data_IF_306829447418
#
_entry.id   IF_306829447418
#
_cell.length_a   1.000
_cell.length_b   1.000
_cell.length_c   1.000
_cell.angle_alpha   90.00
_cell.angle_beta   90.00
_cell.angle_gamma   90.00
#
_symmetry.space_group_name_H-M   'P 1'
#
loop_
_entity.id
_entity.type
_entity.pdbx_description
1 polymer ?
#
# COMPACT_ATOMS: atom_id res chain seq x y z
N UNK A 1 28.95 10.87 23.33
CA UNK A 1 29.87 11.47 22.11
C UNK A 1 29.62 13.19 21.88
N UNK A 2 30.20 13.89 22.98
CA UNK A 2 30.05 15.14 22.93
C UNK A 2 29.93 16.35 21.85
N UNK A 3 29.78 16.92 20.91
CA UNK A 3 29.59 18.38 20.56
C UNK A 3 30.61 17.95 19.06
N UNK A 4 29.65 18.32 18.12
CA UNK A 4 30.45 18.71 16.97
C UNK A 4 29.15 20.00 16.58
N UNK A 5 29.13 20.79 17.36
CA UNK A 5 29.07 22.18 16.59
C UNK A 5 30.05 22.70 16.25
N UNK A 6 29.86 23.09 14.66
CA UNK A 6 30.88 23.69 13.63
C UNK A 6 31.34 24.75 14.37
N UNK A 7 32.46 24.81 15.01
CA UNK A 7 33.55 25.91 16.11
C UNK A 7 33.64 27.15 14.88
N UNK A 8 33.84 28.17 15.94
CA UNK A 8 34.70 29.54 14.58
C UNK A 8 35.62 29.25 13.48
N UNK A 9 36.57 28.68 14.08
CA UNK A 9 37.98 28.46 13.11
C UNK A 9 37.22 27.57 12.41
N UNK A 10 36.59 26.33 12.08
CA UNK A 10 36.11 25.98 11.17
C UNK A 10 35.63 26.88 10.29
N UNK A 11 34.13 27.48 9.89
CA UNK A 11 33.66 28.73 9.99
C UNK A 11 34.76 29.64 9.35
N UNK A 12 35.73 30.40 9.86
CA UNK A 12 36.69 30.81 9.51
C UNK A 12 37.38 30.25 8.21
N UNK A 13 38.34 28.96 8.17
CA UNK A 13 38.80 28.62 7.38
C UNK A 13 37.65 28.83 6.27
N UNK A 14 36.56 27.92 6.41
CA UNK A 14 35.43 27.92 4.69
C UNK A 14 35.35 29.16 4.39
N UNK A 15 35.49 30.53 4.97
CA UNK A 15 35.22 32.04 4.74
C UNK A 15 36.43 32.30 3.66
N UNK A 16 37.86 32.08 4.07
CA UNK A 16 39.07 31.99 3.44
C UNK A 16 39.33 31.25 1.87
N UNK A 17 38.64 30.45 1.92
CA UNK A 17 38.49 29.29 0.58
C UNK A 17 38.08 30.62 -0.75
N UNK A 18 38.67 30.08 -1.92
CA UNK A 18 37.90 30.65 -2.85
C UNK A 18 37.16 29.91 -3.39
N UNK A 19 36.07 31.04 -3.65
CA UNK A 19 34.46 31.17 -4.44
C UNK A 19 34.47 30.69 -5.91
N UNK A 20 33.41 29.49 -6.27
CA UNK A 20 33.32 29.46 -7.40
C UNK A 20 32.04 29.64 -7.33
N UNK A 21 31.40 31.02 -8.11
CA UNK A 21 29.94 31.56 -8.38
C UNK A 21 29.52 30.87 -9.14
N UNK A 22 29.48 30.15 -10.11
CA UNK A 22 28.70 29.30 -10.76
C UNK A 22 28.57 28.27 -10.63
N UNK A 23 29.21 27.58 -9.57
CA UNK A 23 28.75 25.99 -8.47
C UNK A 23 27.09 26.18 -8.04
N UNK A 24 27.02 24.81 -8.40
CA UNK A 24 25.26 25.04 -7.81
C UNK A 24 25.19 23.70 -7.26
N UNK A 25 25.51 23.70 -5.61
CA UNK A 25 25.04 22.40 -5.21
C UNK A 25 23.59 22.48 -4.55
N UNK A 26 23.07 21.33 -4.58
CA UNK A 26 21.50 20.74 -3.96
C UNK A 26 22.21 19.77 -2.37
N UNK A 27 21.16 20.11 -1.83
CA UNK A 27 21.53 19.48 -0.03
C UNK A 27 20.41 18.25 -0.17
N UNK A 28 20.30 17.05 0.02
CA UNK A 28 19.48 16.36 -0.06
C UNK A 28 19.47 15.56 1.37
N UNK A 29 18.33 14.90 1.88
CA UNK A 29 17.94 14.18 2.81
C UNK A 29 16.90 13.09 2.82
N UNK A 30 17.11 11.63 2.91
CA UNK A 30 15.95 10.52 2.39
C UNK A 30 16.28 9.48 3.57
N UNK A 31 15.42 8.68 3.60
CA UNK A 31 15.47 7.79 4.27
C UNK A 31 16.28 6.34 3.45
N UNK A 32 16.54 5.88 3.38
CA UNK A 32 17.55 4.60 3.25
C UNK A 32 16.25 3.69 2.75
N UNK A 33 16.76 3.24 1.90
CA UNK A 33 15.76 1.70 1.55
C UNK A 33 15.75 0.27 1.84
N UNK A 34 16.38 0.19 3.33
CA UNK A 34 16.54 -0.51 3.97
C UNK A 34 16.63 -0.42 5.56
N UNK A 35 16.47 -1.60 5.98
CA UNK A 35 16.40 -1.45 7.72
C UNK A 35 18.05 -2.31 8.34
N UNK A 36 17.72 -1.09 9.82
CA UNK A 36 18.79 -1.46 10.25
C UNK A 36 18.21 -1.35 11.62
N UNK A 37 19.48 -1.89 12.94
CA UNK A 37 18.80 -1.92 14.24
C UNK A 37 19.95 -0.69 14.91
N UNK A 38 18.64 0.46 15.62
CA UNK A 38 19.20 1.39 16.42
C UNK A 38 20.06 0.90 17.37
N UNK A 39 20.97 1.65 18.78
CA UNK A 39 21.29 0.97 19.54
C UNK A 39 20.66 0.74 20.61
N UNK A 40 18.87 0.30 20.25
CA UNK A 40 18.46 0.01 21.18
C UNK A 40 17.28 -1.46 20.97
N UNK A 41 18.15 -1.87 19.67
CA UNK A 41 17.44 -2.92 18.81
C UNK A 41 15.96 -2.72 17.96
N UNK A 42 15.87 -1.83 17.50
CA UNK A 42 14.83 -1.17 17.36
C UNK A 42 15.18 -1.06 15.51
N UNK A 43 13.76 -1.54 14.76
CA UNK A 43 14.06 -1.85 13.48
C UNK A 43 13.48 -0.45 13.14
N UNK A 44 14.63 0.03 12.20
CA UNK A 44 14.56 1.34 11.40
C UNK A 44 14.60 1.55 10.26
N UNK A 45 14.20 2.49 9.42
CA UNK A 45 15.01 3.20 7.92
C UNK A 45 15.73 4.23 8.21
N UNK A 46 16.99 3.96 8.70
CA UNK A 46 17.73 5.19 8.69
C UNK A 46 17.75 6.48 7.62
N UNK A 47 17.72 7.44 8.52
CA UNK A 47 18.35 8.77 7.85
C UNK A 47 19.85 8.94 6.65
N UNK A 48 19.62 9.06 5.43
CA UNK A 48 21.11 9.57 4.65
C UNK A 48 21.07 10.80 3.74
N UNK A 49 21.83 11.58 4.10
CA UNK A 49 21.80 13.05 3.67
C UNK A 49 23.44 12.83 2.63
N UNK A 50 23.28 13.92 1.60
CA UNK A 50 24.07 13.76 0.27
C UNK A 50 23.96 15.01 0.04
N UNK A 51 25.00 15.48 -0.78
CA UNK A 51 24.83 16.96 -1.66
C UNK A 51 25.43 16.47 -2.94
N UNK A 52 24.99 17.12 -3.63
CA UNK A 52 24.81 16.72 -5.57
C UNK A 52 25.21 18.33 -5.95
N UNK A 53 26.40 18.03 -6.68
CA UNK A 53 26.84 19.07 -7.80
C UNK A 53 25.64 19.07 -8.67
N UNK A 54 24.81 20.17 -8.93
CA UNK A 54 23.85 20.00 -10.11
C UNK A 54 24.84 20.72 -10.94
N UNK A 55 25.19 21.58 -11.11
CA UNK A 55 26.20 22.78 -11.87
C UNK A 55 27.67 22.40 -11.55
N UNK A 56 28.97 22.23 -12.37
CA UNK A 56 28.46 21.61 -13.76
C UNK A 56 28.23 20.41 -14.19
N UNK A 57 28.56 19.41 -13.18
CA UNK A 57 28.46 18.13 -13.64
C UNK A 57 27.58 16.75 -13.25
N UNK A 58 27.03 17.39 -12.11
CA UNK A 58 25.87 16.42 -11.70
C UNK A 58 25.92 15.59 -10.63
N UNK A 59 27.25 15.31 -10.35
CA UNK A 59 27.66 14.26 -9.61
C UNK A 59 27.44 14.63 -7.98
N UNK A 60 27.47 13.64 -6.86
CA UNK A 60 27.32 13.31 -5.69
C UNK A 60 28.82 13.41 -4.92
N UNK A 61 29.13 14.61 -4.42
CA UNK A 61 30.11 15.57 -3.77
C UNK A 61 30.35 15.16 -2.49
N UNK A 62 29.65 14.50 -1.37
CA UNK A 62 29.53 14.34 -0.30
C UNK A 62 28.50 13.76 -0.02
N UNK A 63 28.71 12.35 1.14
CA UNK A 63 27.34 12.14 2.08
C UNK A 63 27.49 11.50 3.42
N UNK A 64 26.37 11.29 3.85
CA UNK A 64 27.01 10.51 5.62
C UNK A 64 25.98 9.52 5.84
N UNK A 65 26.01 8.71 6.52
CA UNK A 65 24.97 8.39 7.44
C UNK A 65 24.73 9.41 8.60
N UNK A 66 23.17 9.61 8.61
CA UNK A 66 22.75 10.56 10.55
C UNK A 66 23.12 9.73 11.36
N UNK A 67 23.60 10.75 12.30
CA UNK A 67 24.14 10.73 13.97
C UNK A 67 23.00 9.60 14.34
N UNK A 68 22.13 10.56 14.52
CA UNK A 68 20.69 9.46 15.05
C UNK A 68 20.04 9.52 13.61
N UNK A 69 19.77 7.75 13.61
CA UNK A 69 19.54 7.33 12.26
C UNK A 69 17.80 7.62 11.75
N UNK A 70 17.19 7.83 13.02
CA UNK A 70 15.39 7.40 12.98
C UNK A 70 15.19 8.94 13.00
N UNK A 71 15.91 10.01 12.93
CA UNK A 71 15.60 11.35 12.79
C UNK A 71 16.35 12.44 11.58
N UNK A 72 15.43 13.24 10.89
CA UNK A 72 15.98 13.92 10.25
C UNK A 72 17.07 14.85 10.73
N UNK A 73 18.14 15.18 10.10
CA UNK A 73 19.31 15.84 10.15
C UNK A 73 18.69 17.23 10.54
N UNK A 74 18.84 18.11 11.71
CA UNK A 74 18.80 19.61 12.10
C UNK A 74 20.04 20.52 11.59
N UNK A 75 19.14 21.43 11.41
CA UNK A 75 19.91 22.42 10.63
C UNK A 75 21.58 22.63 10.84
N UNK A 76 22.09 22.20 12.51
CA UNK A 76 23.34 22.10 12.80
C UNK A 76 24.12 21.29 12.26
N UNK A 77 22.99 20.06 11.99
CA UNK A 77 24.08 18.76 11.69
C UNK A 77 23.92 19.15 9.99
N UNK A 78 23.32 19.70 9.70
CA UNK A 78 22.94 19.52 7.69
C UNK A 78 24.32 20.95 7.65
N UNK A 79 24.52 21.86 8.27
CA UNK A 79 25.80 23.00 8.48
C UNK A 79 26.82 22.41 8.40
N UNK A 80 27.33 21.74 9.47
CA UNK A 80 28.48 20.77 9.92
C UNK A 80 28.71 19.81 8.67
N UNK A 81 27.99 18.96 8.38
CA UNK A 81 27.73 18.23 6.94
C UNK A 81 28.68 19.40 5.64
N UNK A 82 28.11 20.04 5.16
CA UNK A 82 28.59 21.34 4.04
C UNK A 82 29.43 21.99 4.81
N UNK A 83 30.20 22.28 5.53
CA UNK A 83 31.33 22.60 6.21
C UNK A 83 32.28 21.86 6.06
N UNK A 84 32.23 20.58 6.46
CA UNK A 84 33.44 19.29 6.43
C UNK A 84 33.47 19.07 4.68
N UNK A 85 32.28 19.27 3.73
CA UNK A 85 32.54 18.61 2.74
C UNK A 85 33.20 19.56 2.02
N UNK A 86 33.15 21.01 2.54
CA UNK A 86 33.63 22.20 1.56
C UNK A 86 35.11 22.22 1.90
N UNK A 87 35.45 21.99 2.97
CA UNK A 87 36.71 21.90 3.64
C UNK A 87 38.20 20.67 2.67
N UNK A 88 37.08 19.68 2.83
CA UNK A 88 37.52 18.45 2.41
C UNK A 88 36.72 17.89 1.07
N UNK A 89 36.68 18.06 -0.08
CA UNK A 89 35.86 17.86 -0.86
C UNK A 89 36.49 16.21 -1.33
N UNK A 90 35.90 15.23 -1.67
CA UNK A 90 36.16 14.12 -2.42
C UNK A 90 36.73 14.36 -3.36
N UNK A 91 37.34 13.08 -3.84
CA UNK A 91 38.11 12.93 -5.16
C UNK A 91 39.58 13.70 -5.15
N UNK A 92 39.97 14.72 -3.87
CA UNK A 92 41.21 15.60 -4.47
C UNK A 92 40.89 16.81 -4.44
N UNK A 93 40.00 17.07 -4.68
CA UNK A 93 39.61 18.39 -5.87
C UNK A 93 39.88 19.29 -4.82
N UNK A 94 40.53 20.48 -5.37
CA UNK A 94 40.55 21.86 -4.03
C UNK A 94 39.56 22.30 -3.64
N UNK A 95 39.50 22.69 -2.10
CA UNK A 95 38.54 23.03 -1.63
C UNK A 95 38.39 24.62 -1.84
N UNK A 96 36.63 24.80 -2.05
CA UNK A 96 36.46 26.15 -2.74
C UNK A 96 34.88 26.37 -2.28
N UNK A 97 34.03 27.58 -2.02
CA UNK A 97 32.80 27.61 -1.64
C UNK A 97 32.22 27.74 -2.91
N UNK A 98 30.94 26.89 -2.84
CA UNK A 98 30.10 27.16 -4.15
C UNK A 98 29.19 28.48 -4.21
N UNK A 99 28.96 28.71 -5.27
CA UNK A 99 28.10 30.12 -5.81
C UNK A 99 27.02 29.62 -4.86
N UNK A 100 26.21 28.55 -4.90
CA UNK A 100 24.57 28.67 -4.36
C UNK A 100 24.53 27.50 -3.75
N UNK A 101 23.88 26.83 -2.70
CA UNK A 101 23.42 25.61 -1.68
C UNK A 101 21.83 26.07 -1.71
N UNK A 102 21.17 24.69 -2.34
CA UNK A 102 19.60 24.57 -2.71
C UNK A 102 19.20 23.22 -2.09
N UNK A 103 17.81 24.02 -1.24
CA UNK A 103 17.42 22.82 -0.54
C UNK A 103 15.71 22.71 -1.09
N UNK A 104 15.28 21.53 -0.40
CA UNK A 104 13.77 21.42 -0.99
C UNK A 104 12.69 21.84 0.21
N UNK A 105 13.51 21.76 1.62
CA UNK A 105 12.54 22.25 2.80
C UNK A 105 13.02 23.70 2.72
N UNK A 106 11.56 24.42 2.95
CA UNK A 106 11.87 25.77 3.25
C UNK A 106 12.29 26.14 4.92
N UNK A 107 12.17 25.68 5.58
CA UNK A 107 12.34 26.20 7.02
C UNK A 107 13.82 25.33 7.11
N UNK A 108 14.29 24.38 6.45
CA UNK A 108 15.90 23.94 6.63
C UNK A 108 16.69 25.42 6.14
N UNK A 109 15.69 26.08 4.64
CA UNK A 109 16.60 26.82 4.28
C UNK A 109 16.81 28.44 4.72
N UNK A 110 15.54 28.37 5.37
CA UNK A 110 15.28 29.86 6.33
C UNK A 110 16.28 29.41 7.59
N UNK A 111 16.82 28.21 8.17
CA UNK A 111 17.35 28.26 9.43
C UNK A 111 18.48 28.56 9.22
N UNK A 112 19.38 28.13 7.73
CA UNK A 112 20.31 27.60 6.94
C UNK A 112 20.96 29.33 6.14
N UNK A 113 19.87 29.93 5.67
CA UNK A 113 20.36 31.32 4.90
C UNK A 113 21.19 32.12 6.03
N UNK A 114 20.92 32.51 6.84
CA UNK A 114 22.04 33.33 7.61
C UNK A 114 23.27 33.42 7.64
N UNK A 115 23.43 31.60 8.21
CA UNK A 115 24.69 31.10 8.59
C UNK A 115 25.68 30.60 6.94
N UNK A 116 24.75 30.42 6.16
CA UNK A 116 25.60 30.10 4.60
C UNK A 116 26.07 31.41 3.77
N UNK A 117 24.94 32.36 4.38
CA UNK A 117 25.16 34.17 3.76
C UNK A 117 26.57 34.58 4.02
N UNK A 118 26.64 34.38 5.81
CA UNK A 118 27.60 34.82 6.55
C UNK A 118 29.05 34.62 5.85
N UNK A 119 29.41 33.17 5.18
CA UNK A 119 30.48 32.52 4.37
C UNK A 119 30.45 32.46 3.43
N UNK A 120 29.96 33.63 2.54
CA UNK A 120 29.52 34.41 1.18
C UNK A 120 28.74 33.25 0.32
N UNK A 121 28.31 32.28 0.89
CA UNK A 121 27.16 31.35 0.14
C UNK A 121 25.75 31.68 -0.15
N UNK A 122 25.04 31.62 -1.41
CA UNK A 122 23.72 32.11 -0.93
C UNK A 122 22.98 30.62 -1.31
N UNK A 123 21.49 30.84 -0.73
CA UNK A 123 20.80 29.86 -0.62
C UNK A 123 19.89 29.98 -1.87
N UNK A 124 18.55 28.88 -1.98
CA UNK A 124 17.75 28.79 -2.65
C UNK A 124 16.97 27.52 -2.71
N UNK A 125 15.59 27.60 -3.14
CA UNK A 125 14.68 26.70 -2.99
C UNK A 125 14.71 25.98 -4.47
N UNK A 126 14.96 24.13 -4.37
CA UNK A 126 14.52 23.88 -5.79
C UNK A 126 14.31 22.24 -5.21
N UNK A 127 13.15 21.85 -6.24
CA UNK A 127 12.99 20.52 -6.15
C UNK A 127 14.07 19.72 -6.26
N UNK A 128 14.13 18.80 -5.64
CA UNK A 128 15.10 17.42 -5.85
C UNK A 128 15.27 16.77 -6.89
N UNK A 129 16.58 16.91 -7.28
CA UNK A 129 17.39 16.64 -8.47
C UNK A 129 16.56 15.13 -8.74
N UNK A 130 16.23 14.42 -9.74
CA UNK A 130 15.99 13.12 -9.80
C UNK A 130 16.36 12.35 -10.35
N UNK A 131 16.72 10.72 -10.70
CA UNK A 131 17.55 9.83 -11.03
C UNK A 131 18.64 9.61 -10.38
N UNK A 132 19.08 10.79 -9.56
CA UNK A 132 20.17 10.30 -8.42
C UNK A 132 20.26 8.50 -7.88
N UNK A 133 20.92 7.54 -7.87
CA UNK A 133 20.91 5.59 -7.68
C UNK A 133 21.74 5.89 -6.29
N UNK A 134 22.38 7.01 -5.38
CA UNK A 134 23.06 7.31 -4.38
C UNK A 134 21.92 6.33 -3.28
N UNK A 135 20.50 6.28 -3.14
CA UNK A 135 20.06 5.68 -2.07
C UNK A 135 20.20 4.15 -2.30
N UNK A 136 20.31 3.92 -3.54
CA UNK A 136 20.13 2.65 -4.05
C UNK A 136 21.76 1.82 -3.69
N UNK A 137 22.51 2.67 -4.01
CA UNK A 137 23.90 1.89 -3.83
C UNK A 137 24.35 1.97 -2.41
N UNK A 138 24.03 3.09 -1.62
CA UNK A 138 24.54 2.74 -0.68
C UNK A 138 23.55 1.75 0.14
N UNK A 139 22.08 2.13 -0.03
CA UNK A 139 21.33 0.39 0.49
C UNK A 139 22.37 -0.89 0.21
N UNK A 140 22.41 -0.84 -1.07
CA UNK A 140 23.09 -1.95 -1.40
C UNK A 140 25.15 -2.57 -1.04
N UNK A 141 25.24 -0.97 -0.31
CA UNK A 141 27.07 -1.22 0.46
C UNK A 141 26.41 -1.84 1.52
N UNK A 142 25.33 -1.12 2.13
CA UNK A 142 25.13 -1.89 3.87
C UNK A 142 24.60 -2.77 3.70
N UNK A 143 23.67 -3.74 2.75
CA UNK A 143 23.16 -4.91 2.74
C UNK A 143 24.33 -6.03 2.70
N UNK A 144 25.49 -5.32 1.43
CA UNK A 144 26.94 -6.68 1.34
C UNK A 144 27.81 -6.28 2.33
N UNK A 145 27.64 -5.28 3.35
CA UNK A 145 28.86 -5.16 4.19
C UNK A 145 27.72 -6.35 5.82
N UNK A 146 26.26 -6.58 6.00
CA UNK A 146 25.64 -7.53 6.73
C UNK A 146 24.92 -6.47 7.92
N UNK A 147 25.12 -4.98 7.26
CA UNK A 147 25.18 -3.96 8.47
C UNK A 147 23.05 -3.34 8.31
N UNK A 148 22.67 -3.84 7.29
CA UNK A 148 21.19 -3.83 6.78
C UNK A 148 20.46 -4.79 6.46
N UNK A 149 19.19 -4.79 6.06
CA UNK A 149 18.14 -6.17 5.64
C UNK A 149 17.18 -5.31 5.09
N UNK A 150 16.66 -6.44 3.86
CA UNK A 150 15.85 -6.06 3.14
C UNK A 150 14.75 -7.06 3.10
N UNK A 151 13.61 -6.91 3.05
CA UNK A 151 12.86 -8.22 2.55
C UNK A 151 12.13 -8.04 1.11
N UNK A 152 11.03 -9.04 0.43
CA UNK A 152 11.10 -8.95 -0.88
C UNK A 152 9.29 -8.12 -0.86
N UNK A 153 8.96 -7.71 0.31
CA UNK A 153 7.89 -7.27 0.26
C UNK A 153 8.42 -5.43 0.33
N UNK A 154 9.43 -5.11 0.82
CA UNK A 154 9.95 -3.84 0.29
C UNK A 154 10.07 -3.59 -0.75
N UNK A 155 10.71 -4.27 -1.89
CA UNK A 155 10.81 -3.90 -3.14
C UNK A 155 9.64 -3.89 -3.91
N UNK A 156 8.41 -4.48 -3.75
CA UNK A 156 7.15 -4.92 -4.58
C UNK A 156 7.11 -3.26 -4.56
N UNK A 157 6.29 -3.13 -5.99
CA UNK A 157 5.83 -1.56 -6.43
C UNK A 157 4.78 -0.86 -5.61
N UNK A 158 5.06 0.62 -5.31
CA UNK A 158 4.24 1.30 -4.46
C UNK A 158 2.75 1.36 -5.06
N UNK A 159 1.75 1.82 -4.63
CA UNK A 159 -0.08 2.34 -5.34
C UNK A 159 -0.13 2.77 -6.16
N UNK A 160 1.29 4.05 -6.41
CA UNK A 160 1.30 4.83 -8.02
C UNK A 160 1.81 4.04 -9.06
N UNK A 161 2.45 3.05 -8.87
CA UNK A 161 2.96 1.90 -9.76
C UNK A 161 2.18 1.51 -10.93
N UNK A 162 0.82 1.67 -10.50
CA UNK A 162 -0.50 1.11 -11.31
C UNK A 162 -1.19 2.29 -12.56
N UNK A 163 -1.13 2.32 -13.35
CA UNK A 163 -1.68 3.24 -14.40
C UNK A 163 -3.20 3.56 -14.04
N UNK A 164 -3.39 4.80 -13.75
CA UNK A 164 -4.38 5.35 -13.27
C UNK A 164 -4.44 5.88 -11.65
N UNK A 165 -4.00 5.42 -11.39
CA UNK A 165 -3.61 5.36 -9.84
C UNK A 165 -2.94 6.75 -9.41
N UNK A 166 -3.87 7.57 -8.90
CA UNK A 166 -3.23 8.98 -8.91
C UNK A 166 -2.95 9.13 -7.82
N UNK A 167 -2.29 10.11 -7.21
CA UNK A 167 -1.69 10.42 -5.54
C UNK A 167 -2.87 11.01 -5.22
N UNK A 168 -4.10 11.47 -5.41
CA UNK A 168 -5.22 12.09 -4.21
C UNK A 168 -5.94 10.84 -4.23
N UNK A 169 -5.90 9.88 -4.76
CA UNK A 169 -6.86 8.38 -4.68
C UNK A 169 -5.93 7.60 -3.30
N UNK A 170 -4.67 7.72 -3.58
CA UNK A 170 -4.03 7.51 -2.39
C UNK A 170 -4.06 8.03 -1.25
N UNK A 171 -4.05 9.59 -1.15
CA UNK A 171 -4.25 10.12 0.20
C UNK A 171 -5.81 10.13 0.96
N UNK A 172 -6.67 9.28 0.11
CA UNK A 172 -8.31 9.66 0.13
C UNK A 172 -7.94 8.26 1.12
N UNK A 173 -7.18 6.87 -0.10
CA UNK A 173 -7.02 5.60 1.17
C UNK A 173 -6.52 5.30 2.21
N UNK A 174 -4.97 6.30 2.58
CA UNK A 174 -4.22 6.22 3.87
C UNK A 174 -5.61 6.90 4.29
N UNK A 175 -5.94 8.32 4.77
CA UNK A 175 -7.27 9.11 5.37
C UNK A 175 -8.28 7.87 5.98
N UNK A 176 -9.16 7.29 5.22
CA UNK A 176 -9.90 6.88 5.19
C UNK A 176 -9.57 5.60 5.88
N UNK A 177 -8.40 4.43 5.70
CA UNK A 177 -7.79 3.65 6.20
C UNK A 177 -7.60 3.65 7.64
N UNK A 178 -7.03 4.66 8.08
CA UNK A 178 -6.94 5.38 9.38
C UNK A 178 -8.19 5.68 9.99
N UNK A 179 -9.63 6.05 9.51
CA UNK A 179 -10.68 6.32 9.99
C UNK A 179 -11.28 5.17 10.52
N UNK A 180 -11.09 3.66 9.29
CA UNK A 180 -11.33 2.77 9.54
C UNK A 180 -10.60 1.89 11.07
N UNK A 181 -9.60 2.23 11.13
CA UNK A 181 -8.91 1.44 11.98
C UNK A 181 -9.44 2.15 13.63
N UNK A 182 -9.75 3.58 13.57
CA UNK A 182 -10.34 3.82 14.64
C UNK A 182 -11.63 3.67 15.30
N UNK A 183 -12.75 3.34 14.00
CA UNK A 183 -13.44 3.05 14.14
C UNK A 183 -13.81 1.28 14.57
N UNK A 184 -12.95 0.67 13.86
CA UNK A 184 -12.73 -0.58 14.33
C UNK A 184 -13.59 -1.70 14.24
N UNK A 185 -14.15 -1.71 13.28
CA UNK A 185 -15.44 -2.58 12.86
C UNK A 185 -14.82 -4.22 13.25
N UNK A 186 -13.85 -4.49 13.35
CA UNK A 186 -13.56 -5.97 13.54
C UNK A 186 -13.96 -6.49 14.94
N UNK A 187 -14.61 -5.38 15.73
CA UNK A 187 -15.45 -5.68 17.14
C UNK A 187 -16.62 -5.79 16.47
N UNK A 188 -17.65 -5.44 15.65
CA UNK A 188 -18.75 -6.01 15.40
C UNK A 188 -19.24 -6.42 14.67
N UNK A 189 -18.18 -7.20 13.84
CA UNK A 189 -18.16 -8.28 12.74
C UNK A 189 -17.67 -9.67 12.95
N UNK A 190 -18.20 -10.67 12.70
CA UNK A 190 -17.65 -11.92 12.80
C UNK A 190 -16.32 -12.29 11.61
N UNK A 191 -15.36 -12.58 12.25
CA UNK A 191 -14.27 -12.98 11.14
C UNK A 191 -14.88 -14.40 10.65
N UNK A 192 -15.53 -15.08 10.80
CA UNK A 192 -15.99 -16.73 10.49
C UNK A 192 -17.61 -15.97 9.76
N UNK A 193 -17.92 -15.05 8.97
CA UNK A 193 -19.04 -14.40 8.73
C UNK A 193 -18.45 -13.89 6.95
N UNK A 194 -19.29 -13.93 6.11
CA UNK A 194 -18.98 -13.12 4.85
C UNK A 194 -20.12 -12.65 4.41
N UNK A 195 -19.72 -11.13 4.06
CA UNK A 195 -20.85 -10.67 4.12
C UNK A 195 -21.28 -9.72 2.35
N UNK A 196 -22.58 -10.05 1.67
CA UNK A 196 -22.07 -9.75 0.31
C UNK A 196 -22.61 -8.37 0.63
N UNK A 197 -21.37 -7.24 -0.16
CA UNK A 197 -21.63 -5.94 -0.38
C UNK A 197 -22.00 -5.51 -2.16
N UNK A 198 -22.84 -4.46 -2.11
CA UNK A 198 -23.06 -3.78 -3.23
C UNK A 198 -22.65 -2.75 -3.10
N UNK A 199 -21.64 -1.81 -4.40
CA UNK A 199 -20.93 -0.97 -4.13
C UNK A 199 -21.05 -0.74 -5.59
N UNK A 200 -21.05 0.73 -6.23
CA UNK A 200 -20.61 1.35 -7.47
C UNK A 200 -21.18 0.49 -8.76
N UNK A 201 -22.38 -0.06 -8.25
CA UNK A 201 -22.61 -1.11 -9.48
C UNK A 201 -22.25 -2.43 -9.55
N UNK A 202 -21.46 -2.71 -8.33
CA UNK A 202 -20.43 -4.46 -7.82
C UNK A 202 -21.35 -4.72 -7.32
N UNK A 203 -21.57 -6.51 -7.38
CA UNK A 203 -21.15 -7.32 -6.13
C UNK A 203 -20.03 -7.79 -5.40
N UNK A 204 -19.67 -7.94 -4.44
CA UNK A 204 -18.47 -8.49 -3.73
C UNK A 204 -18.95 -9.36 -2.35
N UNK A 205 -18.30 -10.22 -2.32
CA UNK A 205 -17.97 -11.10 -1.02
C UNK A 205 -17.22 -10.12 0.07
N UNK A 206 -17.00 -9.99 1.11
CA UNK A 206 -16.27 -9.21 1.99
C UNK A 206 -15.85 -9.82 3.81
N UNK A 207 -15.03 -10.19 3.89
CA UNK A 207 -14.75 -10.72 5.32
C UNK A 207 -14.00 -9.65 6.12
N UNK A 208 -14.45 -9.28 7.17
CA UNK A 208 -13.46 -8.36 7.94
C UNK A 208 -12.58 -8.82 8.93
N UNK A 209 -11.44 -8.91 8.94
CA UNK A 209 -10.46 -9.58 9.65
C UNK A 209 -10.07 -9.00 11.06
N UNK A 210 -10.19 -9.54 12.43
CA UNK A 210 -9.64 -8.79 13.49
C UNK A 210 -10.30 -9.34 14.80
N UNK A 211 -11.32 -10.53 14.87
CA UNK A 211 -11.68 -11.17 15.72
C UNK A 211 -10.46 -11.69 16.49
N UNK A 212 -9.36 -12.02 15.92
CA UNK A 212 -8.05 -12.76 17.15
C UNK A 212 -7.09 -11.71 17.58
N UNK A 213 -6.92 -10.40 17.04
CA UNK A 213 -6.54 -9.36 17.58
C UNK A 213 -5.24 -9.20 17.15
N UNK A 214 -4.55 -10.15 16.49
CA UNK A 214 -3.51 -10.31 15.70
C UNK A 214 -3.43 -9.12 13.84
N UNK A 215 -4.17 -9.72 13.84
CA UNK A 215 -4.19 -9.08 11.94
C UNK A 215 -5.46 -8.53 12.00
N UNK A 216 -5.61 -6.85 11.81
CA UNK A 216 -6.62 -6.44 11.42
C UNK A 216 -6.69 -6.04 9.36
N UNK A 217 -8.20 -5.85 8.99
CA UNK A 217 -8.21 -5.91 8.05
C UNK A 217 -9.10 -6.22 7.42
N UNK A 218 -9.38 -6.44 5.93
CA UNK A 218 -10.57 -6.47 4.76
C UNK A 218 -10.21 -7.31 3.76
N UNK A 219 -11.01 -8.58 3.66
CA UNK A 219 -10.48 -9.38 2.37
C UNK A 219 -11.91 -9.27 1.43
N UNK A 220 -11.61 -9.33 0.17
CA UNK A 220 -12.52 -9.12 -0.57
C UNK A 220 -12.91 -9.62 -1.92
N UNK A 221 -14.04 -10.65 -1.85
CA UNK A 221 -13.59 -11.53 -3.70
C UNK A 221 -15.04 -10.77 -4.37
N UNK A 222 -15.12 -11.48 -5.65
CA UNK A 222 -15.69 -12.16 -6.29
C UNK A 222 -16.98 -12.91 -6.13
N UNK A 223 -16.46 -13.89 -4.98
CA UNK A 223 -16.92 -15.58 -5.79
C UNK A 223 -16.48 -16.26 -3.72
N UNK A 224 -18.05 -16.30 -3.23
CA UNK A 224 -17.87 -16.97 -2.06
C UNK A 224 -17.19 -18.06 -1.91
N UNK A 225 -17.47 -19.36 -3.05
CA UNK A 225 -16.36 -20.68 -2.95
C UNK A 225 -15.30 -20.21 -2.59
N UNK A 226 -14.75 -19.21 -2.96
CA UNK A 226 -13.33 -18.84 -3.04
C UNK A 226 -12.89 -18.44 -1.24
N UNK A 227 -13.63 -17.84 -0.65
CA UNK A 227 -13.24 -18.05 0.60
C UNK A 227 -13.46 -18.82 1.35
N UNK A 228 -14.75 -19.85 1.23
CA UNK A 228 -15.03 -20.97 1.42
C UNK A 228 -13.97 -21.93 1.56
N UNK A 229 -13.64 -22.04 0.06
CA UNK A 229 -11.62 -22.82 0.08
C UNK A 229 -10.98 -22.57 1.11
N UNK A 230 -10.52 -21.20 0.91
CA UNK A 230 -9.54 -20.57 2.06
C UNK A 230 -9.66 -20.80 3.31
N UNK A 231 -11.10 -20.78 3.64
CA UNK A 231 -11.34 -21.24 5.36
C UNK A 231 -11.37 -22.50 5.16
N UNK A 232 -11.99 -23.49 4.71
CA UNK A 232 -11.64 -24.81 4.88
C UNK A 232 -10.08 -25.38 4.91
N UNK A 233 -8.89 -24.75 4.06
CA UNK A 233 -7.77 -24.78 3.82
C UNK A 233 -6.96 -24.44 5.52
N UNK A 234 -7.36 -23.05 5.86
CA UNK A 234 -6.95 -22.96 7.21
C UNK A 234 -7.22 -23.64 8.06
N UNK A 235 -8.18 -24.07 8.33
CA UNK A 235 -9.00 -24.71 9.68
C UNK A 235 -8.23 -26.77 9.14
N UNK A 236 -8.04 -26.64 8.30
CA UNK A 236 -7.06 -28.19 8.45
C UNK A 236 -8.23 -29.40 7.81
N UNK A 237 -9.12 -28.70 7.14
CA UNK A 237 -10.83 -29.69 7.24
C UNK A 237 -10.68 -30.01 5.26
N UNK A 238 -9.76 -31.39 5.36
CA UNK A 238 -9.33 -31.49 4.19
C UNK A 238 -10.86 -32.76 3.52
N UNK A 239 -11.65 -32.60 3.14
CA UNK A 239 -12.48 -33.09 2.34
C UNK A 239 -14.42 -32.75 2.21
N UNK A 240 -14.37 -32.03 2.57
CA UNK A 240 -15.82 -31.56 2.64
C UNK A 240 -15.75 -31.01 1.24
N UNK A 241 -16.51 -32.06 0.58
CA UNK A 241 -16.66 -31.73 -0.80
C UNK A 241 -18.02 -30.12 -0.89
N UNK A 242 -17.92 -29.25 -1.82
CA UNK A 242 -18.61 -28.10 -1.94
C UNK A 242 -19.95 -28.43 -2.71
N UNK A 243 -21.30 -29.34 -1.11
CA UNK A 243 -22.02 -29.23 -1.45
C UNK A 243 -23.30 -28.57 -1.61
N UNK A 244 -22.87 -26.90 -0.85
CA UNK A 244 -23.50 -25.70 -1.18
C UNK A 244 -23.67 -25.62 -2.84
N UNK A 245 -24.73 -25.76 -3.59
CA UNK A 245 -24.79 -25.28 -4.76
C UNK A 245 -25.07 -23.99 -5.21
N UNK A 246 -24.66 -23.11 -4.37
CA UNK A 246 -25.07 -21.76 -4.17
C UNK A 246 -23.62 -20.72 -5.25
N UNK A 247 -24.57 -20.39 -6.50
CA UNK A 247 -24.43 -19.79 -7.24
C UNK A 247 -24.25 -18.29 -7.27
N UNK A 248 -23.78 -17.28 -7.06
CA UNK A 248 -24.28 -16.01 -6.72
C UNK A 248 -23.95 -14.99 -8.29
N UNK A 249 -25.08 -14.59 -8.58
CA UNK A 249 -24.78 -13.61 -10.08
C UNK A 249 -24.02 -12.51 -9.81
N UNK A 250 -22.66 -12.26 -10.83
CA UNK A 250 -21.58 -11.30 -10.07
C UNK A 250 -21.94 -9.87 -10.31
N UNK A 251 -22.75 -9.52 -11.12
CA UNK A 251 -23.36 -8.78 -11.03
C UNK A 251 -24.20 -8.21 -10.02
N UNK A 252 -25.17 -8.58 -10.02
CA UNK A 252 -26.45 -8.47 -8.90
C UNK A 252 -26.03 -8.94 -7.85
N UNK A 253 -25.59 -10.22 -7.55
CA UNK A 253 -25.05 -10.96 -6.11
C UNK A 253 -26.22 -11.47 -6.07
N UNK A 254 -27.57 -11.54 -6.71
CA UNK A 254 -28.79 -12.77 -6.52
C UNK A 254 -28.23 -14.22 -6.44
N UNK A 255 -29.14 -15.05 -5.11
CA UNK A 255 -28.77 -16.30 -5.15
C UNK A 255 -29.16 -17.01 -6.73
N UNK A 256 -28.23 -18.14 -6.94
CA UNK A 256 -29.24 -18.77 -7.58
C UNK A 256 -28.95 -20.25 -7.63
N UNK A 257 -29.88 -21.11 -7.56
CA UNK A 257 -30.15 -22.40 -6.93
C UNK A 257 -29.80 -23.91 -7.67
N UNK A 258 -30.27 -23.48 -9.38
CA UNK A 258 -30.31 -24.55 -10.31
C UNK A 258 -30.11 -23.72 -11.52
N UNK A 259 -29.68 -22.84 -11.93
CA UNK A 259 -29.63 -22.14 -13.34
C UNK A 259 -28.99 -20.99 -13.44
N UNK A 260 -27.80 -20.82 -13.78
CA UNK A 260 -26.80 -19.45 -14.36
C UNK A 260 -26.30 -19.13 -15.82
N UNK A 261 -26.37 -18.32 -16.13
CA UNK A 261 -25.56 -18.33 -17.47
C UNK A 261 -24.07 -18.25 -17.09
N UNK A 262 -23.16 -19.05 -17.63
CA UNK A 262 -22.12 -18.97 -17.48
C UNK A 262 -21.32 -18.02 -18.83
N UNK A 263 -20.12 -16.85 -18.10
CA UNK A 263 -19.51 -16.53 -18.79
C UNK A 263 -19.21 -17.64 -19.88
N UNK A 264 -19.29 -17.73 -21.41
CA UNK A 264 -18.31 -18.85 -21.95
C UNK A 264 -16.81 -19.05 -22.35
N UNK A 265 -16.21 -18.04 -21.90
CA UNK A 265 -14.85 -17.73 -22.07
C UNK A 265 -14.11 -18.29 -20.95
N UNK A 266 -14.40 -17.40 -19.78
CA UNK A 266 -13.81 -17.66 -18.45
C UNK A 266 -14.98 -18.69 -17.64
N UNK A 267 -15.70 -19.11 -18.00
CA UNK A 267 -16.67 -20.55 -17.26
C UNK A 267 -17.07 -19.98 -15.92
N UNK A 268 -16.37 -19.05 -15.09
CA UNK A 268 -15.69 -18.52 -14.02
C UNK A 268 -16.97 -17.46 -13.54
N UNK A 269 -17.53 -16.28 -14.31
CA UNK A 269 -18.38 -15.74 -14.16
C UNK A 269 -20.06 -15.85 -14.09
N UNK A 270 -20.96 -15.95 -13.06
CA UNK A 270 -22.61 -16.57 -13.46
C UNK A 270 -23.42 -15.43 -13.87
N UNK A 271 -24.09 -15.27 -14.32
CA UNK A 271 -25.34 -14.40 -14.32
C UNK A 271 -26.81 -14.86 -14.18
N UNK A 272 -27.62 -14.29 -13.38
CA UNK A 272 -28.79 -14.36 -14.08
C UNK A 272 -29.62 -14.62 -15.12
N UNK A 273 -28.94 -13.90 -15.86
CA UNK A 273 -29.54 -13.88 -17.51
C UNK A 273 -28.52 -13.21 -18.18
N UNK A 274 -28.67 -12.67 -19.42
CA UNK A 274 -27.85 -12.05 -20.29
C UNK A 274 -28.28 -10.56 -20.30
N UNK A 275 -28.20 -9.89 -19.54
CA UNK A 275 -28.52 -8.25 -19.29
C UNK A 275 -27.73 -8.07 -17.91
N UNK A 276 -27.50 -9.11 -16.85
CA UNK A 276 -26.48 -8.96 -15.59
C UNK A 276 -25.13 -8.89 -16.93
N UNK A 277 -25.12 -10.29 -17.78
CA UNK A 277 -24.22 -10.17 -18.32
C UNK A 277 -23.56 -9.14 -18.88
N UNK A 278 -24.78 -8.59 -20.03
CA UNK A 278 -24.33 -7.34 -20.56
C UNK A 278 -23.76 -6.01 -19.66
N UNK A 279 -24.18 -5.98 -18.74
CA UNK A 279 -23.80 -4.73 -17.96
C UNK A 279 -22.59 -5.10 -17.06
N UNK A 280 -22.28 -6.04 -16.77
CA UNK A 280 -20.92 -6.13 -15.95
C UNK A 280 -19.67 -6.47 -17.35
N UNK A 281 -20.28 -6.70 -18.85
CA UNK A 281 -19.02 -7.04 -19.67
C UNK A 281 -17.84 -5.59 -19.64
N UNK A 282 -18.44 -4.62 -20.23
CA UNK A 282 -17.46 -3.33 -19.85
C UNK A 282 -16.17 -3.99 -18.98
N UNK A 283 -16.57 -4.17 -17.64
CA UNK A 283 -15.47 -4.39 -16.81
C UNK A 283 -15.15 -5.78 -16.70
N UNK A 284 -15.76 -6.89 -16.76
CA UNK A 284 -15.27 -8.18 -16.88
C UNK A 284 -14.53 -8.40 -17.66
N UNK A 285 -14.53 -8.01 -19.04
CA UNK A 285 -13.99 -8.16 -19.98
C UNK A 285 -12.18 -7.94 -19.74
N UNK A 286 -12.38 -7.33 -19.20
CA UNK A 286 -10.52 -7.12 -18.21
C UNK A 286 -10.07 -7.87 -17.71
N UNK A 287 -11.27 -8.20 -16.78
CA UNK A 287 -10.93 -9.63 -15.86
C UNK A 287 -10.86 -11.00 -16.53
N UNK A 288 -11.54 -11.02 -17.73
CA UNK A 288 -11.85 -12.48 -18.42
C UNK A 288 -10.73 -12.50 -19.35
N UNK A 289 -9.85 -13.31 -18.83
CA UNK A 289 -8.83 -13.94 -19.50
C UNK A 289 -9.35 -15.32 -20.28
N UNK A 290 -8.93 -15.15 -21.38
CA UNK A 290 -9.34 -16.57 -22.26
C UNK A 290 -8.66 -17.65 -21.34
N UNK A 291 -9.45 -18.91 -21.57
CA UNK A 291 -9.12 -20.01 -21.40
C UNK A 291 -8.22 -20.86 -22.02
N UNK A 292 -7.32 -19.95 -22.88
CA UNK A 292 -6.18 -20.42 -23.91
C UNK A 292 -5.35 -21.31 -23.11
N UNK A 293 -5.17 -22.01 -21.81
CA UNK A 293 -4.63 -22.80 -21.49
C UNK A 293 -4.81 -24.12 -22.33
N UNK A 294 -4.00 -24.30 -23.20
CA UNK A 294 -3.21 -25.29 -24.43
C UNK A 294 -3.69 -26.79 -23.43
N UNK A 295 -4.43 -27.59 -24.35
CA UNK A 295 -4.74 -28.84 -24.12
C UNK A 295 -3.20 -29.29 -23.58
N UNK A 296 -2.09 -29.67 -22.16
CA UNK A 296 -1.55 -30.67 -22.27
C UNK A 296 -2.65 -31.77 -21.69
N UNK A 297 -2.90 -32.72 -22.78
CA UNK A 297 -3.03 -33.80 -22.17
C UNK A 297 -2.08 -34.25 -21.46
N UNK A 298 -2.55 -35.02 -19.94
CA UNK A 298 -1.77 -35.51 -18.81
C UNK A 298 -1.63 -34.45 -17.92
N UNK A 299 -2.33 -34.33 -16.89
CA UNK A 299 -2.68 -33.76 -15.80
C UNK A 299 -3.76 -33.63 -15.26
N UNK A 300 -4.11 -34.49 -14.03
CA UNK A 300 -5.67 -34.90 -13.61
C UNK A 300 -5.63 -34.11 -12.77
N UNK A 301 -4.89 -33.08 -12.86
CA UNK A 301 -5.36 -30.99 -11.93
C UNK A 301 -5.96 -30.46 -13.02
N UNK A 302 -7.54 -29.92 -12.13
CA UNK A 302 -8.29 -29.29 -12.93
C UNK A 302 -7.34 -27.94 -13.76
N UNK A 303 -7.55 -27.36 -14.31
CA UNK A 303 -7.02 -26.13 -14.85
C UNK A 303 -7.13 -24.54 -13.85
N UNK A 304 -6.57 -24.01 -13.08
CA UNK A 304 -6.86 -22.92 -11.85
C UNK A 304 -6.90 -21.94 -12.26
N UNK A 305 -7.94 -21.52 -12.46
CA UNK A 305 -8.47 -19.87 -12.68
C UNK A 305 -7.73 -18.85 -11.67
N UNK A 306 -7.26 -17.92 -12.21
CA UNK A 306 -6.70 -16.88 -11.25
C UNK A 306 -8.12 -15.93 -11.12
N UNK A 307 -8.42 -16.81 -9.44
CA UNK A 307 -9.23 -16.25 -8.56
C UNK A 307 -8.23 -14.51 -8.32
N UNK A 308 -9.59 -13.29 -8.28
CA UNK A 308 -8.55 -12.55 -7.76
C UNK A 308 -9.28 -12.06 -6.27
N UNK A 309 -8.45 -11.76 -5.17
CA UNK A 309 -8.51 -11.65 -3.92
C UNK A 309 -7.82 -10.10 -3.55
N UNK A 310 -9.06 -8.65 -3.57
CA UNK A 310 -8.34 -7.79 -3.07
C UNK A 310 -8.26 -7.82 -1.52
N UNK A 311 -7.13 -7.24 -0.61
CA UNK A 311 -6.99 -7.54 0.64
C UNK A 311 -6.41 -5.81 1.15
N UNK A 312 -6.86 -5.50 2.35
CA UNK A 312 -6.49 -4.28 2.87
C UNK A 312 -6.13 -5.19 4.14
N UNK A 313 -4.59 -5.38 4.83
CA UNK A 313 -4.57 -5.32 5.88
C UNK A 313 -3.32 -4.02 6.46
N UNK A 314 -3.63 -4.29 7.96
CA UNK A 314 -2.77 -3.54 8.94
C UNK A 314 -1.53 -4.03 9.25
N UNK A 315 -0.59 -4.03 8.80
CA UNK A 315 0.95 -4.17 9.18
C UNK A 315 1.96 -3.72 9.89
N UNK A 316 2.78 -4.24 10.52
CA UNK A 316 4.19 -3.38 10.84
C UNK A 316 4.52 -2.65 9.65
N UNK A 317 5.31 -1.70 10.14
CA UNK A 317 6.35 -0.87 8.93
C UNK A 317 7.58 -1.52 8.18
N UNK A 318 7.62 -2.72 8.70
CA UNK A 318 8.79 -3.96 7.97
C UNK A 318 8.15 -4.29 7.01
N UNK A 319 6.68 -4.74 6.75
CA UNK A 319 5.96 -5.64 6.19
C UNK A 319 5.79 -3.98 4.37
N UNK A 320 5.61 -2.78 4.68
CA UNK A 320 5.39 -2.05 3.66
C UNK A 320 6.62 -1.96 2.80
N UNK A 321 5.85 -1.87 1.55
CA UNK A 321 6.77 -1.46 0.62
C UNK A 321 7.29 -0.03 0.33
N UNK A 322 8.73 0.15 0.31
CA UNK A 322 9.41 1.63 0.01
C UNK A 322 8.85 2.36 -0.71
N UNK A 323 8.33 2.53 -1.74
CA UNK A 323 7.84 3.00 -2.46
C UNK A 323 6.28 4.10 -1.25
N UNK A 324 5.49 3.10 -1.25
CA UNK A 324 4.67 3.68 -0.13
C UNK A 324 5.06 4.10 1.20
N UNK A 325 5.96 3.42 1.93
CA UNK A 325 6.68 4.17 2.98
C UNK A 325 7.15 5.54 2.96
N UNK A 326 7.96 6.00 1.55
CA UNK A 326 8.68 7.16 1.13
C UNK A 326 7.46 7.98 0.99
N UNK A 327 6.30 7.47 0.59
CA UNK A 327 4.98 8.56 0.29
C UNK A 327 4.12 9.27 1.65
N UNK A 328 4.33 8.13 2.15
CA UNK A 328 3.63 7.99 3.37
C UNK A 328 4.72 9.04 4.60
N UNK A 329 6.01 9.35 4.58
CA UNK A 329 6.70 10.14 5.00
C UNK A 329 6.72 11.52 4.15
N UNK A 330 6.69 11.63 2.78
CA UNK A 330 6.95 12.61 2.43
C UNK A 330 5.26 13.29 2.53
N UNK A 331 4.21 13.14 2.48
CA UNK A 331 3.17 13.42 2.77
C UNK A 331 2.17 13.46 4.29
N UNK A 332 3.00 12.78 5.08
CA UNK A 332 2.74 12.47 6.67
C UNK A 332 0.99 12.23 6.45
N UNK A 333 0.91 11.63 5.98
CA UNK A 333 -0.71 10.79 6.29
C UNK A 333 -0.64 10.28 7.68
N UNK A 334 -2.30 10.35 8.02
CA UNK A 334 -2.64 9.44 9.28
C UNK A 334 -2.29 8.45 9.97
N UNK A 335 -1.69 7.68 10.57
CA UNK A 335 -1.43 6.34 11.19
C UNK A 335 -1.91 6.71 12.55
N UNK A 336 -2.42 5.30 12.77
CA UNK A 336 -2.91 4.76 13.96
C UNK A 336 -2.18 4.41 14.58
N UNK A 337 -1.85 5.11 16.21
CA UNK A 337 -0.91 5.51 16.66
C UNK A 337 -0.39 3.88 17.77
N UNK A 338 0.54 2.92 17.07
CA UNK A 338 0.97 1.65 17.68
C UNK A 338 1.96 1.23 16.50
N UNK A 339 2.73 0.30 16.99
CA UNK A 339 3.40 -0.18 15.36
C UNK A 339 3.37 -1.05 14.88
N UNK A 340 2.06 -1.42 14.76
CA UNK A 340 1.35 -2.39 13.85
C UNK A 340 0.34 -2.00 12.85
N UNK A 341 0.67 -0.86 12.15
CA UNK A 341 -0.81 -0.42 11.57
C UNK A 341 -0.79 0.35 10.23
N UNK A 342 0.24 0.03 9.64
CA UNK A 342 0.31 0.40 8.21
C UNK A 342 -0.76 -0.10 7.38
N UNK A 343 -1.27 1.20 6.79
CA UNK A 343 -2.33 0.38 5.68
C UNK A 343 -1.77 -0.05 4.48
N UNK A 344 -2.12 -1.43 4.21
CA UNK A 344 -1.58 -2.07 2.66
C UNK A 344 -2.70 -2.73 2.45
N UNK A 345 -2.63 -2.08 0.59
CA UNK A 345 -3.59 -2.68 -0.29
C UNK A 345 -3.22 -3.50 -1.43
N UNK A 346 -3.21 -5.07 -1.40
CA UNK A 346 -2.63 -5.62 -2.67
C UNK A 346 -4.30 -6.87 -2.77
N UNK A 347 -3.97 -7.06 -3.94
CA UNK A 347 -4.41 -8.08 -4.69
C UNK A 347 -3.74 -9.40 -5.28
N UNK A 348 -4.33 -10.58 -3.96
CA UNK A 348 -3.46 -11.92 -4.70
C UNK A 348 -4.24 -12.21 -5.50
N UNK A 349 -3.61 -12.86 -6.92
CA UNK A 349 -3.94 -13.44 -7.59
C UNK A 349 -3.69 -14.56 -8.03
N UNK A 350 -4.83 -15.87 -7.55
CA UNK A 350 -4.16 -17.18 -7.18
C UNK A 350 -4.04 -18.27 -8.53
N UNK A 351 -2.82 -18.15 -8.90
CA UNK A 351 -1.89 -18.88 -10.04
C UNK A 351 -0.95 -19.84 -9.12
N UNK A 352 -0.46 -20.61 -9.93
CA UNK A 352 0.95 -21.43 -9.23
C UNK A 352 1.62 -21.44 -8.48
N UNK A 353 2.28 -19.74 -8.57
CA UNK A 353 3.22 -19.01 -7.73
C UNK A 353 2.40 -18.07 -6.88
N UNK A 354 0.75 -17.62 -6.72
CA UNK A 354 0.50 -17.35 -6.24
C UNK A 354 0.80 -15.29 -6.25
N UNK A 355 0.10 -14.70 -7.05
CA UNK A 355 0.93 -13.29 -7.58
C UNK A 355 0.12 -12.41 -6.74
N UNK A 356 1.31 -11.59 -5.67
CA UNK A 356 0.59 -10.26 -5.09
C UNK A 356 1.31 -9.49 -6.07
N UNK A 357 -0.40 -8.14 -6.14
CA UNK A 357 0.08 -7.14 -7.00
C UNK A 357 -0.72 -6.13 -6.78
N UNK A 358 -0.76 -5.04 -7.13
CA UNK A 358 -1.85 -3.51 -6.66
C UNK A 358 -2.84 -3.36 -6.97
N UNK A 359 -4.06 -2.92 -6.21
CA UNK A 359 -5.12 -2.73 -6.97
C UNK A 359 -4.84 -1.55 -7.89
N UNK A 360 -5.74 -2.10 -9.02
CA UNK A 360 -5.99 -1.03 -10.12
C UNK A 360 -6.66 0.18 -9.76
N UNK A 361 -6.80 1.28 -10.28
CA UNK A 361 -7.89 2.64 -9.94
C UNK A 361 -9.16 1.99 -9.84
N UNK A 362 -9.86 0.96 -10.30
CA UNK A 362 -11.28 1.13 -9.45
C UNK A 362 -11.30 0.23 -8.59
N UNK A 363 -10.62 -0.86 -8.56
CA UNK A 363 -10.29 -1.47 -7.14
C UNK A 363 -10.06 -0.97 -5.85
N UNK A 364 -9.02 0.06 -6.03
CA UNK A 364 -9.15 0.95 -5.03
C UNK A 364 -9.64 1.87 -4.80
N UNK A 365 -10.86 2.72 -5.53
CA UNK A 365 -11.80 3.20 -5.63
C UNK A 365 -12.99 2.41 -4.56
N UNK A 366 -13.18 1.22 -5.31
CA UNK A 366 -14.30 0.47 -4.42
C UNK A 366 -14.06 0.30 -3.40
N UNK A 367 -12.64 0.18 -2.72
CA UNK A 367 -12.13 -0.67 -1.33
C UNK A 367 -12.18 0.94 0.09
N UNK A 368 -11.94 2.16 -0.73
CA UNK A 368 -12.12 3.23 -0.51
C UNK A 368 -13.43 3.55 0.19
N UNK A 369 -14.46 3.40 -1.16
CA UNK A 369 -15.64 3.39 -0.73
C UNK A 369 -16.30 2.10 0.32
N UNK A 370 -15.99 0.99 0.10
CA UNK A 370 -16.43 0.10 1.33
C UNK A 370 -15.75 0.72 2.61
N UNK A 371 -14.59 1.38 2.79
CA UNK A 371 -14.00 2.00 3.99
C UNK A 371 -14.90 3.03 4.31
N UNK A 372 -15.19 3.93 3.79
CA UNK A 372 -16.20 5.21 3.56
C UNK A 372 -17.26 4.62 4.71
N UNK A 373 -17.92 3.25 3.86
CA UNK A 373 -19.49 3.46 4.69
C UNK A 373 -19.52 2.53 5.97
N UNK A 374 -17.76 1.73 5.90
CA UNK A 374 -18.13 1.05 7.33
C UNK A 374 -17.40 2.31 8.37
N UNK A 375 -16.66 3.22 8.17
CA UNK A 375 -16.71 4.18 8.91
C UNK A 375 -17.96 5.13 9.15
N UNK A 376 -18.56 5.31 8.04
CA UNK A 376 -19.85 6.46 8.18
C UNK A 376 -21.00 5.12 9.11
N UNK A 377 -21.12 4.06 9.20
CA UNK A 377 -22.07 3.14 9.62
C UNK A 377 -21.71 2.67 11.30
N UNK A 378 -20.41 3.43 12.07
CA UNK A 378 -19.47 3.80 13.30
C UNK A 378 -19.35 2.13 13.35
N UNK A 379 -18.87 1.20 12.46
CA UNK A 379 -18.37 -0.06 12.35
C UNK A 379 -19.45 -1.15 12.34
N UNK A 380 -20.65 -0.60 12.20
CA UNK A 380 -21.87 -2.04 12.81
C UNK A 380 -22.02 -2.13 11.32
N UNK A 381 -23.34 -3.50 11.33
CA UNK A 381 -23.93 -3.96 10.64
C UNK A 381 -25.03 -3.13 10.04
N UNK A 382 -25.62 -2.92 8.83
CA UNK A 382 -27.08 -1.73 8.93
C UNK A 382 -27.62 -3.39 8.40
N UNK A 383 -28.31 -3.73 9.27
CA UNK A 383 -29.75 -4.40 9.54
C UNK A 383 -30.81 -3.77 8.94
N UNK A 384 -31.30 -4.31 8.01
CA UNK A 384 -32.72 -3.32 7.25
C UNK A 384 -32.67 -2.47 6.49
N UNK A 385 -32.85 -3.13 4.98
CA UNK A 385 -33.24 -2.19 4.15
C UNK A 385 -34.55 -3.72 3.84
N UNK A 386 -36.02 -3.42 3.29
CA UNK A 386 -36.86 -3.87 2.62
C UNK A 386 -36.32 -3.68 1.19
N UNK A 387 -36.70 -4.94 0.23
CA UNK A 387 -36.55 -4.55 -1.31
C UNK A 387 -37.13 -3.20 -1.73
N UNK A 388 -37.89 -2.54 -1.24
CA UNK A 388 -39.00 -1.10 -1.72
C UNK A 388 -37.69 -0.50 -1.31
N UNK A 389 -36.88 -0.15 -0.73
CA UNK A 389 -36.24 1.37 -0.12
C UNK A 389 -35.13 1.60 -1.40
N UNK A 390 -35.53 1.21 -2.43
CA UNK A 390 -34.43 1.50 -3.71
C UNK A 390 -34.66 2.78 -4.45
N UNK A 391 -34.19 4.09 -4.12
CA UNK A 391 -33.97 5.24 -4.65
C UNK A 391 -33.97 6.36 -3.67
N UNK A 392 -32.89 6.66 -3.08
CA UNK A 392 -32.11 8.32 -2.47
C UNK A 392 -30.70 8.02 -2.30
N UNK A 393 -30.29 9.01 -2.86
CA UNK A 393 -28.68 9.70 -2.65
C UNK A 393 -27.99 8.38 -2.97
N UNK A 394 -27.94 7.56 -4.00
CA UNK A 394 -26.34 6.69 -4.06
C UNK A 394 -25.27 6.38 -3.22
N UNK A 395 -26.22 6.34 -1.97
CA UNK A 395 -25.26 5.62 -1.21
C UNK A 395 -25.60 4.40 -0.32
N UNK A 396 -25.55 3.40 -0.91
CA UNK A 396 -26.39 2.30 -0.48
C UNK A 396 -25.00 1.02 -0.23
N UNK A 397 -25.28 0.53 1.00
CA UNK A 397 -24.82 -0.96 1.30
C UNK A 397 -25.72 -1.88 1.38
N UNK A 398 -25.89 -2.70 0.81
CA UNK A 398 -26.94 -3.47 0.70
C UNK A 398 -25.95 -4.73 1.12
N UNK A 399 -26.27 -5.17 2.53
CA UNK A 399 -25.07 -6.64 3.29
C UNK A 399 -26.56 -7.33 3.44
N UNK A 400 -26.09 -8.46 2.49
CA UNK A 400 -26.88 -9.74 2.73
C UNK A 400 -25.66 -10.60 3.80
N UNK A 401 -26.12 -10.83 4.89
CA UNK A 401 -25.65 -11.70 5.24
C UNK A 401 -26.47 -13.03 4.74
N UNK A 402 -25.22 -13.91 3.89
CA UNK A 402 -25.53 -14.96 3.73
C UNK A 402 -25.89 -15.82 4.85
N UNK A 403 -26.84 -16.14 5.52
CA UNK A 403 -27.18 -16.20 7.13
C UNK A 403 -25.74 -16.87 7.37
N UNK A 404 -25.06 -16.06 9.18
CA UNK A 404 -24.52 -17.21 9.91
C UNK A 404 -24.67 -18.69 9.67
N UNK A 405 -23.56 -19.16 8.70
CA UNK A 405 -23.09 -20.43 8.31
C UNK A 405 -21.74 -20.09 8.65
N UNK A 406 -21.73 -20.16 10.28
CA UNK A 406 -20.51 -20.64 10.95
C UNK A 406 -19.64 -21.49 9.90
N UNK A 407 -18.52 -21.49 10.00
CA UNK A 407 -17.75 -22.39 8.35
C UNK A 407 -17.70 -23.95 9.29
N UNK A 408 -18.59 -23.90 10.57
CA UNK A 408 -18.78 -25.01 11.41
C UNK A 408 -19.76 -26.08 10.43
N UNK A 409 -19.22 -27.09 9.82
CA UNK A 409 -19.77 -28.05 9.27
C UNK A 409 -21.73 -27.90 9.28
N UNK A 410 -21.66 -28.68 7.80
CA UNK A 410 -22.91 -29.05 6.98
C UNK A 410 -23.53 -29.94 8.47
N UNK A 411 -25.47 -29.52 8.35
CA UNK A 411 -26.18 -30.57 8.68
C UNK A 411 -27.27 -29.86 8.56
N UNK A 412 -28.10 -30.75 7.76
CA UNK A 412 -29.61 -30.41 7.60
C UNK A 412 -30.28 -29.17 7.42
N UNK A 413 -30.56 -28.89 6.35
CA UNK A 413 -31.76 -27.70 6.36
C UNK A 413 -33.17 -28.57 5.57
N UNK A 414 -33.99 -28.54 5.71
CA UNK A 414 -35.30 -29.20 4.98
C UNK A 414 -35.41 -28.45 3.92
N UNK A 415 -35.86 -29.25 2.68
CA UNK A 415 -36.50 -28.70 1.16
C UNK A 415 -37.63 -27.73 1.52
N UNK A 416 -37.91 -26.92 0.58
CA UNK A 416 -38.98 -25.92 0.88
C UNK A 416 -40.20 -26.88 0.88
N UNK A 417 -41.12 -26.66 1.16
CA UNK A 417 -42.92 -27.12 1.34
C UNK A 417 -43.16 -26.96 0.15
N UNK A 418 -43.83 -27.91 -1.09
CA UNK A 418 -44.36 -27.66 -2.03
C UNK A 418 -45.59 -26.68 -2.25
N UNK A 419 -45.04 -25.99 -2.86
CA UNK A 419 -46.33 -24.96 -3.26
C UNK A 419 -47.74 -25.73 -4.17
N UNK A 420 -48.79 -26.27 -3.76
CA UNK A 420 -49.49 -26.44 -4.25
C UNK A 420 -49.87 -26.10 -5.38
N UNK A 421 -50.68 -26.83 -6.75
CA UNK A 421 -50.72 -26.77 -8.02
C UNK A 421 -52.35 -26.04 -8.00
N UNK A 422 -52.67 -24.69 -8.33
CA UNK A 422 -53.94 -24.06 -8.84
C UNK A 422 -54.26 -24.54 -9.83
N UNK A 423 -55.37 -25.62 -9.61
CA UNK A 423 -56.15 -25.76 -11.29
C UNK A 423 -56.77 -24.91 -12.29
#
# INVERSE_FOLDING_TARGET
MERITTDKHTITAVQKLPKNSSEVIQYVSRRLRVWVQDDQHKTIRPYYHFAVRLYPDGRVIGYELCKVPNNEPNANQVFDFLCRMILDPPTGEEAHRPGIISFSDQELERQLAQKLSSIGIQVQILQPAEGLEVVKAVSESLIKRELATRTDANERPGMLSKQGVELSLVQTFFSIAYRLRQKGPWSEFSENEVYGIRLLDRFRFVVILGSSKNVFGIAISSSLSHFRKKYCQAMGMSGLGSSSSEVFCTFCGAQQLLYTYRCSQCKFAHYCNEKCQKKDWPIHKRECHNSTIRKREDDTSRPYLKRKEMTLLYCTETAIPFDDLDLQYQYCFPLYPTEDNFPVAFVMIDNVDNVLDRPTKEELQWLVRLCEVLVDSSGKPILSLSEDALVQDEKWIYIETLGSHSFRTATQMKGPKEMEAKD
#
